data_IF_713650116655
#
_entry.id   IF_713650116655
#
_cell.length_a   1.000
_cell.length_b   1.000
_cell.length_c   1.000
_cell.angle_alpha   90.00
_cell.angle_beta   90.00
_cell.angle_gamma   90.00
#
_symmetry.space_group_name_H-M   'P 1'
#
loop_
_entity.id
_entity.type
_entity.pdbx_description
1 polymer ?
#
# COMPACT_ATOMS: atom_id res chain seq x y z
N UNK A 1 -12.00 -3.67 3.33
CA UNK A 1 -11.13 -4.73 2.40
C UNK A 1 -12.19 -6.25 1.74
N UNK A 2 -12.04 -6.67 1.61
CA UNK A 2 -12.72 -7.60 0.40
C UNK A 2 -12.15 -9.01 0.66
N UNK A 3 -12.75 -9.76 -0.16
CA UNK A 3 -12.26 -11.31 -0.05
C UNK A 3 -11.16 -11.90 -0.22
N UNK A 4 -10.22 -12.75 0.59
CA UNK A 4 -8.70 -13.41 -0.49
C UNK A 4 -8.99 -14.76 -0.36
N UNK A 5 -8.76 -15.48 -0.93
CA UNK A 5 -8.88 -17.19 -0.72
C UNK A 5 -7.70 -17.28 -1.62
N UNK A 6 -6.87 -18.36 -0.89
CA UNK A 6 -5.80 -19.19 -1.43
C UNK A 6 -6.37 -19.96 -1.88
N UNK A 7 -5.54 -20.75 -2.66
CA UNK A 7 -6.14 -22.18 -3.18
C UNK A 7 -4.42 -22.48 -4.09
N UNK A 8 -4.68 -24.12 -4.17
CA UNK A 8 -3.14 -24.84 -4.17
C UNK A 8 -3.90 -25.29 -6.03
N UNK A 9 -3.12 -25.03 -6.96
CA UNK A 9 -3.13 -24.96 -8.37
C UNK A 9 -2.41 -25.29 -8.90
N UNK A 10 -1.77 -26.69 -9.75
CA UNK A 10 -0.88 -26.66 -10.51
C UNK A 10 0.61 -26.78 -9.65
N UNK A 11 0.22 -27.65 -8.39
CA UNK A 11 1.50 -26.97 -7.11
C UNK A 11 2.13 -26.10 -6.80
N UNK A 12 1.12 -24.89 -7.26
CA UNK A 12 1.47 -23.80 -6.38
C UNK A 12 0.14 -22.90 -5.74
N UNK A 13 0.82 -21.86 -4.87
CA UNK A 13 -0.43 -21.21 -4.27
C UNK A 13 -0.83 -20.15 -4.77
N UNK A 14 -2.20 -19.52 -5.78
CA UNK A 14 -2.51 -19.17 -5.95
C UNK A 14 -3.33 -17.97 -5.07
N UNK A 15 -3.53 -16.90 -4.79
CA UNK A 15 -4.23 -15.95 -4.28
C UNK A 15 -5.44 -14.75 -5.51
N UNK A 16 -6.79 -15.58 -4.93
CA UNK A 16 -7.90 -14.62 -5.33
C UNK A 16 -8.73 -13.61 -4.67
N UNK A 17 -9.48 -13.00 -5.25
CA UNK A 17 -10.39 -11.73 -4.05
C UNK A 17 -10.02 -10.42 -4.66
N UNK A 18 -10.79 -10.05 -4.37
CA UNK A 18 -10.68 -8.01 -3.88
C UNK A 18 -9.21 -7.73 -3.32
N UNK A 19 -9.01 -8.46 -2.60
CA UNK A 19 -8.07 -7.61 -1.52
C UNK A 19 -6.62 -7.92 -2.17
N UNK A 20 -6.64 -9.06 -2.81
CA UNK A 20 -5.44 -9.41 -3.70
C UNK A 20 -5.06 -8.66 -4.71
N UNK A 21 -6.38 -7.77 -5.58
CA UNK A 21 -6.26 -6.85 -6.19
C UNK A 21 -5.74 -6.11 -5.97
N UNK A 22 -6.20 -5.40 -4.85
CA UNK A 22 -6.25 -4.24 -4.58
C UNK A 22 -4.75 -4.25 -4.10
N UNK A 23 -4.14 -5.07 -3.29
CA UNK A 23 -2.41 -5.11 -3.48
C UNK A 23 -1.76 -5.08 -4.36
N UNK A 24 -1.88 -5.90 -5.45
CA UNK A 24 -1.31 -5.98 -6.72
C UNK A 24 -1.48 -4.35 -7.66
N UNK A 25 -2.17 -3.79 -7.11
CA UNK A 25 -2.04 -2.36 -7.77
C UNK A 25 -1.36 -1.16 -7.05
N UNK A 26 -1.21 -1.43 -5.44
CA UNK A 26 -0.30 -0.52 -4.93
C UNK A 26 0.59 -0.24 -5.45
N UNK A 27 1.76 -1.16 -6.12
CA UNK A 27 2.72 -1.33 -7.02
C UNK A 27 2.75 0.21 -7.94
N UNK A 28 1.33 0.39 -8.25
CA UNK A 28 1.36 1.56 -9.62
C UNK A 28 1.08 2.83 -9.16
N UNK A 29 0.90 2.46 -7.51
CA UNK A 29 1.25 3.95 -6.57
C UNK A 29 2.35 4.44 -6.10
N UNK A 30 3.63 3.21 -5.63
CA UNK A 30 4.83 3.58 -5.80
C UNK A 30 5.50 3.76 -6.50
N UNK A 31 6.31 4.86 -5.29
CA UNK A 31 7.98 5.53 -6.47
C UNK A 31 8.77 4.96 -6.12
N UNK A 32 9.63 5.69 -6.44
CA UNK A 32 11.38 4.45 -6.74
C UNK A 32 11.88 4.61 -5.45
N UNK A 33 12.40 3.70 -4.54
CA UNK A 33 12.57 3.49 -3.12
C UNK A 33 11.19 3.91 -2.02
N UNK A 34 9.91 3.55 -2.21
CA UNK A 34 8.80 3.71 -1.21
C UNK A 34 8.12 2.43 -1.33
N UNK A 35 7.45 2.06 -0.19
CA UNK A 35 6.87 1.09 0.13
C UNK A 35 5.03 1.48 0.19
N UNK A 36 3.98 0.89 -0.27
CA UNK A 36 3.10 1.56 -0.32
C UNK A 36 2.09 0.47 -0.19
N UNK A 37 1.53 0.82 1.45
CA UNK A 37 0.27 0.12 2.29
C UNK A 37 -1.02 0.54 2.43
N UNK A 38 -1.95 -0.03 2.41
CA UNK A 38 -3.00 0.58 2.43
C UNK A 38 -3.37 1.07 4.00
N UNK A 39 -4.01 1.54 4.17
CA UNK A 39 -4.88 2.60 5.57
C UNK A 39 -5.09 1.19 6.31
N UNK A 40 -5.89 -0.11 6.31
CA UNK A 40 -6.15 -0.99 7.20
C UNK A 40 -5.19 -1.90 7.08
N UNK A 41 -3.85 -2.10 6.55
CA UNK A 41 -2.96 -2.89 6.73
C UNK A 41 -1.87 -1.69 7.62
N UNK A 42 -1.95 -0.64 7.97
CA UNK A 42 -1.20 0.13 7.94
C UNK A 42 -1.98 0.38 9.97
N UNK A 43 -2.59 0.67 9.93
CA UNK A 43 -3.88 -0.09 11.17
C UNK A 43 -3.89 -1.23 11.65
N UNK A 44 -3.38 -1.90 11.56
CA UNK A 44 -3.23 -3.22 12.04
C UNK A 44 -2.33 -3.50 13.20
N UNK A 45 -2.42 -4.37 14.18
CA UNK A 45 -1.60 -4.34 14.78
C UNK A 45 -0.88 -3.08 15.62
N UNK A 46 0.34 -3.53 15.83
CA UNK A 46 1.16 -2.15 16.42
C UNK A 46 1.98 -1.96 15.25
N UNK A 47 1.81 -1.89 13.76
CA UNK A 47 2.26 -1.43 12.25
C UNK A 47 2.50 0.22 12.22
N UNK A 48 1.65 0.89 13.00
CA UNK A 48 1.58 2.76 13.21
C UNK A 48 2.56 2.57 14.59
N UNK A 49 2.29 2.13 15.07
CA UNK A 49 3.49 2.22 16.67
C UNK A 49 4.50 2.18 16.23
N UNK A 50 4.94 0.61 15.34
CA UNK A 50 6.12 0.80 14.84
C UNK A 50 6.66 1.42 13.81
N UNK A 51 6.21 1.96 12.91
CA UNK A 51 6.47 3.22 12.20
C UNK A 51 6.38 4.40 12.62
N UNK A 52 5.58 4.54 13.97
CA UNK A 52 5.76 5.67 14.19
C UNK A 52 7.26 6.20 15.26
N UNK A 53 7.55 5.12 15.77
CA UNK A 53 8.64 5.40 16.41
C UNK A 53 10.14 5.01 15.74
N UNK A 54 10.02 4.78 14.49
CA UNK A 54 10.70 4.58 13.20
C UNK A 54 11.16 5.94 12.42
N UNK A 55 10.32 7.25 13.05
CA UNK A 55 10.63 8.18 12.46
C UNK A 55 11.44 9.15 12.00
N UNK A 56 12.54 8.69 12.74
CA UNK A 56 13.38 9.72 12.36
C UNK A 56 14.36 8.95 10.93
N UNK A 57 14.08 7.95 10.48
CA UNK A 57 14.61 7.07 9.49
C UNK A 57 14.02 6.46 8.36
N UNK A 58 12.37 6.89 8.79
CA UNK A 58 11.27 6.20 7.77
C UNK A 58 10.43 8.01 7.96
N UNK A 59 10.06 7.98 6.75
CA UNK A 59 9.13 9.31 5.99
C UNK A 59 7.82 8.79 5.87
N UNK A 60 6.85 9.05 6.04
CA UNK A 60 5.28 8.60 6.05
C UNK A 60 4.62 9.73 5.15
N UNK A 61 4.10 9.47 3.97
CA UNK A 61 3.25 10.55 3.39
C UNK A 61 2.45 9.38 2.93
N UNK A 62 1.15 10.28 3.58
CA UNK A 62 -0.69 10.08 3.84
C UNK A 62 -1.46 10.63 2.19
N UNK A 63 -2.08 9.64 1.57
CA UNK A 63 -2.42 10.05 0.35
C UNK A 63 -3.78 9.30 0.04
N UNK A 64 -4.72 9.86 -0.99
CA UNK A 64 -5.49 9.02 -1.20
C UNK A 64 -5.46 8.78 -3.42
N UNK A 65 -6.20 7.75 -3.38
CA UNK A 65 -5.34 6.96 -4.77
C UNK A 65 -7.05 5.95 -5.25
N UNK A 66 -7.14 6.47 -6.33
CA UNK A 66 -8.17 5.46 -7.50
C UNK A 66 -7.14 4.63 -7.42
N UNK A 67 -7.20 3.24 -7.68
CA UNK A 67 -7.53 1.89 -8.12
C UNK A 67 -7.58 1.70 -9.47
N UNK A 68 -6.94 0.93 -10.73
CA UNK A 68 -7.80 0.95 -11.81
C UNK A 68 -7.96 -0.41 -11.19
N UNK A 69 -9.73 -0.13 -11.63
CA UNK A 69 -10.68 -1.49 -11.78
C UNK A 69 -11.61 -0.85 -10.74
N UNK A 70 -11.46 -0.03 -9.60
CA UNK A 70 -12.18 0.55 -8.30
C UNK A 70 -12.42 2.26 -8.94
N UNK A 71 -13.14 2.60 -10.31
CA UNK A 71 -13.39 3.71 -10.48
C UNK A 71 -14.51 4.41 -9.81
N UNK A 72 -15.28 3.70 -8.57
CA UNK A 72 -16.12 4.55 -7.62
C UNK A 72 -15.30 4.73 -6.20
N UNK A 73 -14.38 4.36 -6.06
CA UNK A 73 -13.53 4.26 -5.05
C UNK A 73 -12.43 4.61 -4.65
N UNK A 74 -12.00 5.79 -3.93
CA UNK A 74 -10.52 5.90 -3.21
C UNK A 74 -10.38 5.25 -2.35
N UNK A 75 -8.68 4.68 -2.46
CA UNK A 75 -8.27 4.08 -0.99
C UNK A 75 -7.32 5.28 -0.38
N UNK A 76 -7.34 5.04 0.69
CA UNK A 76 -6.28 5.81 1.47
C UNK A 76 -5.15 4.73 1.65
N UNK A 77 -4.01 5.60 1.65
CA UNK A 77 -2.40 4.64 1.54
C UNK A 77 -1.60 5.70 2.18
N UNK A 78 -0.18 5.01 2.57
CA UNK A 78 0.45 5.23 3.57
C UNK A 78 1.94 5.10 2.31
N UNK A 79 2.68 5.88 1.72
CA UNK A 79 3.74 5.83 1.01
C UNK A 79 4.94 5.85 2.11
N UNK A 80 5.85 5.20 2.39
CA UNK A 80 6.87 4.70 3.42
C UNK A 80 8.17 4.44 2.66
N UNK A 81 9.08 5.53 2.88
CA UNK A 81 10.56 6.07 2.35
C UNK A 81 11.85 6.08 3.61
N UNK A 82 12.60 6.02 3.41
CA UNK A 82 14.04 6.00 4.02
C UNK A 82 14.74 7.09 3.63
N UNK A 83 14.43 7.70 2.33
CA UNK A 83 15.02 8.91 1.83
C UNK A 83 13.93 10.00 1.81
N UNK A 84 13.95 11.07 1.96
CA UNK A 84 13.07 12.03 1.67
C UNK A 84 12.91 12.25 -0.09
N UNK A 85 11.47 12.33 -0.29
CA UNK A 85 11.04 12.00 -1.79
C UNK A 85 11.13 13.42 -2.21
N UNK A 86 12.00 14.19 -3.01
CA UNK A 86 11.86 15.61 -3.35
C UNK A 86 10.51 15.76 -3.77
N UNK A 87 9.68 16.83 -3.19
CA UNK A 87 8.98 17.44 -3.66
C UNK A 87 8.94 18.05 -4.83
N UNK A 88 8.47 17.48 -6.20
CA UNK A 88 8.32 17.61 -7.64
C UNK A 88 7.44 19.30 -7.67
N UNK A 89 8.04 20.10 -7.52
CA UNK A 89 7.22 21.25 -7.74
C UNK A 89 6.76 20.94 -9.55
N UNK A 90 5.83 21.11 -9.81
CA UNK A 90 5.08 21.17 -10.82
C UNK A 90 4.75 22.67 -11.33
N UNK A 91 5.34 23.23 -11.79
CA UNK A 91 5.38 24.49 -12.55
C UNK A 91 4.60 24.93 -13.27
#
# INVERSE_FOLDING_TARGET
LGNCTAVNLNDRIDYFGTTVNIASRLVDVAEEKEIVVSEPFYNFGDTDLYLSNNRKTLFIKTGEKELKGFSKETFKVKQISMERTAMRLVI
#
